data_IF_976134845622
#
_entry.id   IF_976134845622
#
_cell.length_a   1.000
_cell.length_b   1.000
_cell.length_c   1.000
_cell.angle_alpha   90.00
_cell.angle_beta   90.00
_cell.angle_gamma   90.00
#
_symmetry.space_group_name_H-M   'P 1'
#
loop_
_entity.id
_entity.type
_entity.pdbx_description
1 polymer ?
#
# COMPACT_ATOMS: atom_id res chain seq x y z
N UNK A 1 -14.04 32.13 -22.76
CA UNK A 1 -13.09 33.49 -22.39
C UNK A 1 -13.94 33.57 -21.10
N UNK A 2 -14.22 33.15 -19.43
CA UNK A 2 -13.56 32.57 -18.90
C UNK A 2 -13.41 31.51 -18.19
N UNK A 3 -12.36 30.18 -18.02
CA UNK A 3 -12.51 28.92 -17.66
C UNK A 3 -12.26 29.31 -16.67
N UNK A 4 -13.05 29.28 -15.22
CA UNK A 4 -12.75 29.58 -14.24
C UNK A 4 -12.01 28.04 -13.71
N UNK A 5 -10.95 27.97 -13.85
CA UNK A 5 -10.35 26.71 -13.66
C UNK A 5 -9.78 26.54 -11.82
N UNK A 6 -10.96 25.49 -11.66
CA UNK A 6 -11.50 25.14 -10.30
C UNK A 6 -10.29 25.12 -9.39
N UNK A 7 -9.23 25.80 -8.90
CA UNK A 7 -8.07 25.55 -8.35
C UNK A 7 -8.38 25.13 -7.27
N UNK A 8 -8.37 23.54 -7.06
CA UNK A 8 -9.24 23.13 -5.78
C UNK A 8 -7.92 23.54 -4.38
N UNK A 9 -8.61 24.68 -3.70
CA UNK A 9 -7.55 25.12 -3.05
C UNK A 9 -7.28 23.83 -1.74
N UNK A 10 -6.22 23.53 -1.63
CA UNK A 10 -5.28 22.85 -0.32
C UNK A 10 -6.02 23.88 1.38
N UNK A 11 -6.26 23.25 1.56
CA UNK A 11 -6.71 23.57 3.24
C UNK A 11 -6.05 22.80 4.26
N UNK A 12 -5.20 24.16 4.57
CA UNK A 12 -4.36 23.46 6.17
C UNK A 12 -5.13 24.06 7.13
N UNK A 13 -5.25 23.13 7.92
CA UNK A 13 -5.77 22.99 9.31
C UNK A 13 -4.25 22.71 10.35
N UNK A 14 -4.08 23.55 10.80
CA UNK A 14 -2.65 23.33 11.86
C UNK A 14 -1.81 25.02 12.18
N UNK A 15 -0.88 24.62 12.71
CA UNK A 15 0.10 24.96 12.97
C UNK A 15 0.94 25.15 11.90
N UNK A 16 1.25 26.91 11.73
CA UNK A 16 1.94 27.28 10.28
C UNK A 16 4.15 27.61 10.55
N UNK A 17 4.96 27.30 10.30
CA UNK A 17 5.90 27.94 10.34
C UNK A 17 5.86 29.64 9.88
N UNK A 18 7.28 30.56 10.08
CA UNK A 18 7.29 31.63 9.72
C UNK A 18 7.43 32.08 8.21
N UNK A 19 7.14 30.95 7.49
CA UNK A 19 6.94 30.64 5.99
C UNK A 19 5.34 30.95 5.46
N UNK A 20 4.85 30.77 6.61
CA UNK A 20 3.67 30.09 6.20
C UNK A 20 3.10 28.79 5.81
N UNK A 21 4.36 27.51 6.27
CA UNK A 21 4.08 26.19 5.54
C UNK A 21 3.70 25.52 6.81
N UNK A 22 2.80 24.15 6.46
CA UNK A 22 2.36 23.67 7.60
C UNK A 22 3.90 22.85 8.51
N UNK A 23 3.78 23.03 9.62
CA UNK A 23 4.64 22.52 10.90
C UNK A 23 4.04 22.00 11.98
N UNK A 24 4.41 20.81 12.45
CA UNK A 24 3.65 20.36 14.19
C UNK A 24 2.24 19.36 13.02
N UNK A 25 1.93 19.03 14.07
CA UNK A 25 0.23 18.48 14.03
C UNK A 25 -0.48 19.47 13.37
N UNK A 26 -0.54 18.75 11.60
CA UNK A 26 -1.89 19.60 10.92
C UNK A 26 -2.43 18.51 10.00
N UNK A 27 -3.82 18.84 9.56
CA UNK A 27 -4.92 18.37 8.60
C UNK A 27 -4.43 19.07 7.36
N UNK A 28 -4.24 18.78 5.97
CA UNK A 28 -4.45 19.37 5.13
C UNK A 28 -5.39 18.07 4.22
N UNK A 29 -6.66 18.87 3.63
CA UNK A 29 -7.36 18.34 3.04
C UNK A 29 -7.01 18.23 1.44
N UNK A 30 -6.64 17.69 0.61
CA UNK A 30 -6.62 17.32 -0.65
C UNK A 30 -7.91 17.80 -1.93
N UNK A 31 -7.87 18.30 -2.63
CA UNK A 31 -8.85 17.84 -3.66
C UNK A 31 -10.54 17.60 -3.32
N UNK A 32 -10.40 18.50 -2.28
CA UNK A 32 -12.17 17.94 -1.24
C UNK A 32 -12.46 17.05 -0.73
N UNK A 33 -11.80 15.80 -0.77
CA UNK A 33 -12.10 14.69 -0.53
C UNK A 33 -11.22 13.43 0.03
N UNK A 34 -9.55 14.10 -0.34
CA UNK A 34 -8.82 13.17 0.56
C UNK A 34 -8.19 14.20 1.49
N UNK A 35 -7.57 13.41 2.25
CA UNK A 35 -6.99 14.57 3.71
C UNK A 35 -5.73 13.68 3.98
N UNK A 36 -4.58 14.45 5.03
CA UNK A 36 -3.56 13.83 5.66
C UNK A 36 -3.89 14.38 6.88
N UNK A 37 -3.90 13.84 8.09
CA UNK A 37 -3.80 14.13 9.44
C UNK A 37 -2.21 13.77 9.76
N UNK A 38 -1.08 14.58 10.26
CA UNK A 38 0.26 14.09 10.66
C UNK A 38 0.90 15.19 10.79
N UNK A 39 2.59 15.01 11.36
CA UNK A 39 3.35 15.75 11.72
C UNK A 39 3.77 16.44 10.35
N UNK A 40 4.32 17.51 10.01
CA UNK A 40 4.75 18.18 9.29
C UNK A 40 6.05 19.16 9.64
N UNK A 41 6.89 19.10 8.53
CA UNK A 41 8.35 19.80 9.13
C UNK A 41 8.21 20.70 7.52
N UNK A 42 8.24 21.77 8.01
CA UNK A 42 8.17 22.91 6.72
C UNK A 42 7.93 22.89 5.72
N UNK A 43 6.14 22.27 5.34
CA UNK A 43 5.48 21.57 4.64
C UNK A 43 5.41 20.58 4.14
N UNK A 44 6.56 19.89 4.94
CA UNK A 44 6.95 18.00 3.93
C UNK A 44 6.15 17.21 4.90
N UNK A 45 5.62 16.24 5.24
CA UNK A 45 5.14 15.04 6.17
C UNK A 45 6.55 14.25 6.77
N UNK A 46 6.49 14.55 7.80
CA UNK A 46 7.58 14.33 8.85
C UNK A 46 7.50 13.78 10.19
N UNK A 47 7.37 12.38 10.15
CA UNK A 47 6.73 11.56 11.47
C UNK A 47 5.14 11.14 11.45
N UNK A 48 4.40 10.23 12.44
CA UNK A 48 3.32 10.22 12.43
C UNK A 48 2.21 10.77 11.31
N UNK A 49 1.39 9.72 10.79
CA UNK A 49 0.63 10.54 9.93
C UNK A 49 -0.39 9.07 9.40
N UNK A 50 -1.52 10.01 9.04
CA UNK A 50 -2.82 9.13 8.60
C UNK A 50 -3.42 9.49 7.41
N UNK A 51 -3.64 8.97 5.83
CA UNK A 51 -3.84 9.68 4.68
C UNK A 51 -5.04 8.98 5.19
N UNK A 52 -6.30 9.74 4.20
CA UNK A 52 -7.36 9.12 4.25
C UNK A 52 -8.23 9.39 2.63
N UNK A 53 -8.62 8.60 2.12
CA UNK A 53 -8.41 8.28 0.61
C UNK A 53 -9.95 8.68 0.36
N UNK A 54 -10.55 9.10 -1.11
CA UNK A 54 -11.87 9.56 -1.23
C UNK A 54 -12.79 8.30 -1.29
N UNK A 55 -12.26 7.38 -1.63
CA UNK A 55 -13.01 5.89 -1.40
C UNK A 55 -13.02 5.10 0.17
N UNK A 56 -12.88 5.97 1.34
CA UNK A 56 -13.01 6.00 2.61
C UNK A 56 -11.87 5.03 3.19
N UNK A 57 -11.21 4.25 2.00
CA UNK A 57 -9.63 3.95 2.48
C UNK A 57 -8.54 4.79 3.34
N UNK A 58 -8.00 4.38 4.08
CA UNK A 58 -6.51 4.98 5.33
C UNK A 58 -5.85 4.27 4.82
N UNK A 59 -4.21 4.83 4.95
CA UNK A 59 -3.11 5.08 5.39
C UNK A 59 -2.16 5.44 6.12
N UNK A 60 -2.05 4.56 6.94
CA UNK A 60 -1.31 4.90 8.55
C UNK A 60 0.32 4.45 8.32
N UNK A 61 1.22 5.36 9.19
CA UNK A 61 2.04 5.15 8.79
C UNK A 61 3.13 5.68 9.50
N UNK A 62 4.61 5.88 9.11
CA UNK A 62 5.49 7.19 9.51
C UNK A 62 6.04 7.60 8.15
N UNK A 63 6.17 8.96 8.21
CA UNK A 63 6.71 9.66 7.16
C UNK A 63 7.93 10.49 7.29
N UNK A 64 8.81 10.59 5.92
CA UNK A 64 10.00 11.51 6.26
C UNK A 64 10.13 11.98 4.99
N UNK A 65 10.32 13.38 4.81
CA UNK A 65 10.37 13.69 3.45
C UNK A 65 8.96 13.45 2.51
N UNK A 66 7.92 13.75 3.21
CA UNK A 66 6.97 13.10 2.23
C UNK A 66 6.37 11.86 1.88
N UNK A 67 7.84 11.31 2.32
CA UNK A 67 7.77 9.66 1.91
C UNK A 67 7.04 8.73 2.82
N UNK A 68 6.26 7.63 2.62
CA UNK A 68 6.06 6.91 3.92
C UNK A 68 7.35 5.70 3.74
N UNK A 69 8.00 5.64 4.84
CA UNK A 69 9.19 4.67 5.60
C UNK A 69 8.38 4.11 6.80
N UNK A 70 8.98 2.47 6.67
CA UNK A 70 8.81 1.68 7.91
C UNK A 70 7.52 0.76 7.55
N UNK A 71 6.81 0.63 8.85
CA UNK A 71 5.29 -0.07 8.68
C UNK A 71 4.60 0.95 8.24
N UNK A 72 3.93 0.96 7.35
CA UNK A 72 2.14 1.04 7.16
C UNK A 72 1.08 0.20 7.34
N UNK A 73 0.29 0.74 7.74
CA UNK A 73 -0.99 -0.18 7.82
C UNK A 73 -1.73 0.89 6.67
N UNK A 74 -2.31 0.13 5.88
CA UNK A 74 -3.32 0.09 5.10
C UNK A 74 -4.60 -0.26 5.11
N UNK A 75 -5.61 0.56 5.05
CA UNK A 75 -7.09 -0.20 5.85
C UNK A 75 -7.85 0.09 4.36
N UNK A 76 -8.49 -0.90 3.76
CA UNK A 76 -9.73 -0.43 2.97
C UNK A 76 -10.74 0.10 3.78
N UNK A 77 -11.72 -0.05 2.30
CA UNK A 77 -12.91 0.79 2.33
C UNK A 77 -13.78 -0.64 2.81
N UNK A 78 -13.39 -1.48 2.87
CA UNK A 78 -14.63 -2.77 3.30
C UNK A 78 -13.87 -3.14 4.63
N UNK A 79 -13.23 -2.17 4.92
CA UNK A 79 -12.43 -3.24 6.47
C UNK A 79 -10.96 -4.41 6.59
N UNK A 80 -11.19 -4.60 5.49
CA UNK A 80 -9.72 -5.36 5.16
C UNK A 80 -8.44 -4.58 5.43
N UNK A 81 -7.28 -5.25 5.97
CA UNK A 81 -6.30 -4.49 6.34
C UNK A 81 -4.94 -5.53 5.23
N UNK A 82 -3.83 -4.50 4.96
CA UNK A 82 -2.66 -4.90 4.30
C UNK A 82 -1.60 -4.06 5.52
N UNK A 83 -1.09 -4.61 6.50
CA UNK A 83 0.52 -4.60 6.72
C UNK A 83 1.49 -4.66 6.16
N UNK A 84 2.17 -3.47 5.37
CA UNK A 84 3.52 -3.41 4.76
C UNK A 84 4.64 -3.12 5.28
N UNK A 85 5.79 -2.99 4.52
CA UNK A 85 6.98 -2.11 4.84
C UNK A 85 7.38 -1.50 3.78
N UNK A 86 7.42 -0.20 3.72
CA UNK A 86 7.80 1.17 3.27
C UNK A 86 8.76 1.60 2.96
N UNK A 87 9.44 1.75 1.64
CA UNK A 87 10.46 2.24 1.68
C UNK A 87 10.24 3.63 0.38
N UNK A 88 10.59 4.65 0.67
CA UNK A 88 10.58 5.74 0.19
C UNK A 88 9.23 5.88 -0.53
N UNK A 89 8.27 5.52 0.62
CA UNK A 89 6.78 5.66 0.08
C UNK A 89 6.37 4.36 -0.86
N UNK A 90 7.21 3.34 -1.28
CA UNK A 90 7.35 2.21 -1.83
C UNK A 90 7.18 1.18 -1.04
N UNK A 91 5.88 0.36 -1.43
CA UNK A 91 5.83 -1.32 -0.45
C UNK A 91 7.36 -1.97 -0.69
N UNK A 92 8.12 -2.11 0.35
CA UNK A 92 9.32 -2.67 -0.26
C UNK A 92 9.31 -3.60 1.25
N UNK A 93 9.68 -4.94 1.11
CA UNK A 93 9.82 -6.35 2.16
C UNK A 93 8.59 -6.72 2.56
N UNK A 94 8.22 -7.63 3.60
CA UNK A 94 7.18 -8.09 4.28
C UNK A 94 5.75 -7.32 3.91
N UNK A 95 4.67 -8.31 3.47
CA UNK A 95 3.63 -7.85 3.84
C UNK A 95 2.35 -9.00 4.20
N UNK A 96 1.53 -8.64 4.75
CA UNK A 96 0.78 -9.26 4.78
C UNK A 96 -1.01 -8.50 4.96
N UNK A 97 -2.05 -9.37 4.41
CA UNK A 97 -3.25 -8.79 4.59
C UNK A 97 -3.93 -9.31 5.24
N UNK A 98 -5.19 -9.13 6.08
CA UNK A 98 -6.10 -9.79 6.78
C UNK A 98 -7.64 -9.27 6.19
N UNK A 99 -8.34 -9.96 6.08
CA UNK A 99 -10.03 -9.84 5.85
C UNK A 99 -10.65 -8.52 6.80
N UNK A 100 -12.01 -8.41 6.58
CA UNK A 100 -12.41 -7.79 7.87
C UNK A 100 -12.93 -8.36 8.58
N UNK A 101 -13.00 -9.74 9.11
CA UNK A 101 -12.75 -11.18 9.68
C UNK A 101 -11.47 -10.74 10.77
N UNK A 102 -10.60 -10.38 10.02
CA UNK A 102 -9.06 -10.19 10.77
C UNK A 102 -8.38 -11.99 10.71
N UNK A 103 -8.99 -12.27 9.52
CA UNK A 103 -8.32 -13.95 9.02
C UNK A 103 -7.10 -13.37 7.73
N UNK A 104 -5.81 -13.98 8.49
CA UNK A 104 -4.48 -13.63 7.02
C UNK A 104 -5.02 -14.10 6.00
N UNK A 105 -5.05 -13.88 5.30
CA UNK A 105 -5.56 -13.60 4.00
C UNK A 105 -3.91 -13.81 2.57
N UNK A 106 -3.36 -13.11 2.77
CA UNK A 106 -2.03 -13.34 2.21
C UNK A 106 -0.94 -12.81 2.87
N UNK A 107 0.32 -13.85 2.85
CA UNK A 107 1.76 -13.64 3.66
C UNK A 107 2.63 -13.23 2.50
N UNK A 108 3.27 -12.60 1.93
CA UNK A 108 4.49 -11.94 1.34
C UNK A 108 5.30 -11.26 1.18
N UNK A 109 6.50 -10.86 0.20
CA UNK A 109 7.25 -10.20 -0.01
C UNK A 109 6.70 -9.26 -1.36
N UNK A 110 7.24 -8.01 -0.84
CA UNK A 110 7.46 -6.91 -2.30
C UNK A 110 8.13 -6.14 -2.22
N UNK A 111 8.73 -5.97 -3.57
CA UNK A 111 9.63 -5.44 -3.99
C UNK A 111 9.35 -4.26 -5.38
N UNK A 112 9.50 -2.87 -4.93
CA UNK A 112 8.98 -1.45 -5.75
C UNK A 112 7.55 -1.58 -6.45
N UNK A 113 6.91 -1.71 -5.40
CA UNK A 113 5.40 -2.38 -5.52
C UNK A 113 5.27 -3.55 -5.58
N UNK A 114 6.09 -4.14 -6.27
CA UNK A 114 5.48 -5.85 -6.95
C UNK A 114 6.03 -6.79 -6.47
N UNK A 115 4.51 -7.69 -6.02
CA UNK A 115 5.16 -9.12 -5.29
C UNK A 115 6.22 -9.84 -5.70
N UNK A 116 6.95 -9.96 -4.77
CA UNK A 116 8.17 -10.26 -5.01
C UNK A 116 9.14 -11.81 -4.40
N UNK A 117 9.17 -13.06 -4.57
CA UNK A 117 9.46 -14.16 -3.66
C UNK A 117 8.30 -15.36 -3.37
N UNK A 118 8.37 -15.48 -2.24
CA UNK A 118 7.60 -16.58 -1.77
C UNK A 118 5.94 -15.58 -1.45
N UNK A 119 5.33 -15.52 -1.71
CA UNK A 119 3.99 -15.87 -0.92
C UNK A 119 3.10 -16.77 -0.42
N UNK A 120 1.63 -16.58 0.09
CA UNK A 120 1.00 -17.32 0.70
C UNK A 120 -0.13 -16.99 0.40
N UNK A 121 -0.99 -17.24 -0.08
CA UNK A 121 -2.79 -16.82 -0.02
C UNK A 121 -3.08 -18.28 0.70
N UNK A 122 -4.02 -17.70 1.64
CA UNK A 122 -4.82 -18.05 2.78
C UNK A 122 -6.50 -18.40 2.07
N UNK A 123 -6.87 -19.45 2.06
CA UNK A 123 -8.32 -19.28 1.50
C UNK A 123 -9.76 -20.09 2.52
N UNK A 124 -10.98 -19.49 2.78
CA UNK A 124 -11.59 -19.87 4.08
C UNK A 124 -11.90 -21.17 4.20
N UNK A 125 -11.77 -22.12 2.84
CA UNK A 125 -11.63 -23.07 2.85
C UNK A 125 -10.51 -24.15 3.19
N UNK A 126 -9.71 -23.84 4.32
CA UNK A 126 -8.68 -24.32 4.79
C UNK A 126 -7.38 -24.98 4.20
N UNK A 127 -7.29 -24.36 2.40
CA UNK A 127 -6.40 -24.60 1.36
C UNK A 127 -5.83 -23.28 1.23
N UNK A 128 -4.17 -23.67 1.96
CA UNK A 128 -3.18 -23.14 1.67
C UNK A 128 -2.51 -23.01 0.39
N UNK A 129 -2.64 -22.53 -0.33
CA UNK A 129 -1.70 -22.06 -1.63
C UNK A 129 -0.45 -21.31 -1.68
N UNK A 130 0.61 -22.46 -1.66
CA UNK A 130 2.08 -21.12 -1.79
C UNK A 130 1.98 -20.77 -3.49
N UNK A 131 2.73 -19.50 -3.53
CA UNK A 131 3.15 -19.19 -4.92
C UNK A 131 4.43 -18.84 -5.19
N UNK A 132 5.56 -18.75 -5.87
CA UNK A 132 6.49 -18.45 -5.82
C UNK A 132 6.27 -17.17 -7.18
N UNK A 133 6.40 -16.24 -6.73
CA UNK A 133 6.35 -14.86 -7.89
C UNK A 133 7.61 -14.06 -8.07
N UNK A 134 7.79 -14.38 -8.93
CA UNK A 134 9.05 -14.13 -9.73
C UNK A 134 9.27 -13.04 -10.92
N UNK A 135 10.08 -12.07 -11.42
CA UNK A 135 9.83 -11.37 -12.06
C UNK A 135 11.01 -11.59 -13.36
N UNK A 136 10.89 -12.06 -14.42
CA UNK A 136 11.25 -11.92 -15.37
C UNK A 136 11.67 -10.69 -16.25
N UNK A 137 12.78 -10.46 -16.59
CA UNK A 137 13.13 -9.18 -17.61
C UNK A 137 13.51 -9.90 -18.74
N UNK A 138 12.83 -9.98 -19.47
CA UNK A 138 13.10 -10.11 -20.98
C UNK A 138 12.83 -8.93 -21.63
N UNK A 139 14.15 -7.84 -21.66
CA UNK A 139 14.28 -6.92 -22.64
C UNK A 139 13.14 -5.55 -21.96
N UNK A 140 12.54 -5.10 -22.68
CA UNK A 140 11.85 -3.81 -22.59
C UNK A 140 10.40 -4.42 -21.60
N UNK A 141 9.99 -5.34 -21.39
CA UNK A 141 8.60 -6.02 -20.96
C UNK A 141 8.80 -6.52 -19.79
N UNK A 142 8.50 -6.62 -18.57
CA UNK A 142 8.22 -6.79 -17.60
C UNK A 142 7.27 -8.04 -17.10
N UNK A 143 7.35 -9.34 -16.97
CA UNK A 143 6.12 -10.10 -17.25
C UNK A 143 6.38 -10.76 -15.85
N UNK A 144 4.98 -10.74 -14.68
CA UNK A 144 5.25 -11.39 -13.31
C UNK A 144 4.42 -12.95 -13.96
N UNK A 145 5.38 -13.72 -13.34
CA UNK A 145 5.21 -15.09 -13.21
C UNK A 145 4.87 -15.73 -12.25
N UNK A 146 3.68 -16.47 -11.65
CA UNK A 146 3.32 -17.05 -10.20
C UNK A 146 3.53 -18.22 -10.80
N UNK A 147 3.85 -19.73 -10.61
CA UNK A 147 4.12 -20.77 -9.88
C UNK A 147 3.30 -21.20 -8.78
N UNK A 148 1.79 -22.04 -9.23
CA UNK A 148 1.47 -22.41 -7.69
C UNK A 148 1.50 -23.64 -7.32
N UNK A 149 2.52 -23.63 -6.53
CA UNK A 149 2.44 -24.60 -5.84
C UNK A 149 1.40 -25.18 -4.27
N UNK A 150 0.18 -25.77 -4.84
CA UNK A 150 -0.43 -26.93 -4.16
C UNK A 150 0.21 -27.18 -2.89
N UNK A 151 0.20 -26.82 -1.60
CA UNK A 151 0.21 -28.03 -0.19
C UNK A 151 -0.84 -28.11 -0.16
N UNK A 152 -1.65 -29.13 -1.00
CA UNK A 152 -2.67 -29.85 0.02
C UNK A 152 -2.15 -30.76 1.04
N UNK A 153 -2.98 -30.64 1.76
CA UNK A 153 -2.56 -31.75 2.74
C UNK A 153 -2.50 -33.28 2.82
N UNK A 154 -2.25 -33.79 1.93
CA UNK A 154 -2.04 -35.56 1.35
C UNK A 154 -1.31 -35.07 -0.06
N UNK A 155 -0.17 -35.32 -0.05
CA UNK A 155 0.75 -35.72 -1.32
C UNK A 155 0.51 -34.37 -2.22
N UNK A 156 2.61 -34.11 -2.50
CA UNK A 156 3.22 -32.86 -3.12
C UNK A 156 2.54 -33.05 -4.57
N UNK A 157 1.74 -32.26 -5.04
CA UNK A 157 1.30 -32.19 -6.50
C UNK A 157 1.89 -30.97 -6.86
N UNK A 158 2.72 -30.78 -7.81
CA UNK A 158 2.95 -29.28 -8.34
C UNK A 158 1.98 -29.31 -9.53
N UNK A 159 1.01 -28.44 -9.33
CA UNK A 159 -0.07 -27.91 -10.15
C UNK A 159 0.49 -26.74 -11.40
N UNK A 160 0.46 -26.83 -12.51
CA UNK A 160 0.75 -25.44 -13.26
C UNK A 160 0.40 -24.44 -12.96
N UNK A 161 1.69 -23.80 -13.55
CA UNK A 161 1.69 -22.73 -14.06
C UNK A 161 0.58 -21.25 -13.95
N UNK A 162 0.22 -20.58 -13.40
CA UNK A 162 -0.89 -19.57 -13.46
C UNK A 162 -0.34 -18.33 -13.89
N UNK A 163 0.31 -17.87 -15.30
CA UNK A 163 0.69 -16.41 -15.48
C UNK A 163 -0.91 -15.76 -15.73
N UNK A 164 -0.82 -14.79 -14.55
CA UNK A 164 -2.20 -13.69 -15.02
C UNK A 164 -1.44 -12.81 -15.54
N UNK A 165 -1.53 -12.12 -16.57
CA UNK A 165 -1.77 -11.45 -17.35
C UNK A 165 -2.43 -10.32 -16.46
N UNK A 166 -1.74 -9.42 -16.13
CA UNK A 166 -2.59 -8.27 -15.38
C UNK A 166 -2.33 -7.33 -16.47
N UNK A 167 -2.87 -7.06 -17.30
CA UNK A 167 -2.85 -5.70 -18.57
C UNK A 167 -2.81 -4.75 -17.44
#
# INVERSE_FOLDING_TARGET
MDSDEDTLEETVEGLLDDDGLPHGFCTVTYSSTDRFEGNFVHGEKNGRGKFFFFDGSTLEGYYVDDALQGQGLYTYEDGGVLHGTHVDGELNGPAQEYDIDGRLIFKGQYKDNIRHGVCWIYYPVSLISCFLCWRTKEGHRSHIGCNLLLLCGLGRKLLSSCCKTFC
#
